data_IF_235864041047
#
_entry.id   IF_235864041047
#
_cell.length_a   1.000
_cell.length_b   1.000
_cell.length_c   1.000
_cell.angle_alpha   90.00
_cell.angle_beta   90.00
_cell.angle_gamma   90.00
#
_symmetry.space_group_name_H-M   'P 1'
#
loop_
_entity.id
_entity.type
_entity.pdbx_description
1 polymer ?
#
# COMPACT_ATOMS: atom_id res chain seq x y z
N UNK A 1 -23.40 -7.45 -9.56
CA UNK A 1 -22.58 -6.93 -11.02
C UNK A 1 -22.47 -8.52 -11.44
N UNK A 2 -22.81 -8.82 -13.06
CA UNK A 2 -22.82 -10.16 -13.34
C UNK A 2 -20.86 -10.58 -12.97
N UNK A 3 -20.73 -11.57 -12.42
CA UNK A 3 -19.12 -12.30 -12.87
C UNK A 3 -19.31 -12.19 -14.12
N UNK A 4 -18.16 -11.91 -14.74
CA UNK A 4 -17.77 -11.90 -16.78
C UNK A 4 -16.84 -13.09 -16.96
N UNK A 5 -16.49 -13.63 -15.53
CA UNK A 5 -15.51 -14.70 -15.66
C UNK A 5 -16.58 -16.36 -15.13
N UNK A 6 -16.19 -17.18 -15.65
CA UNK A 6 -16.66 -18.33 -15.15
C UNK A 6 -16.22 -19.15 -14.17
N UNK A 7 -16.28 -19.99 -13.15
CA UNK A 7 -15.25 -20.22 -12.17
C UNK A 7 -13.82 -21.33 -12.99
N UNK A 8 -14.09 -21.99 -14.22
CA UNK A 8 -13.16 -21.96 -14.80
C UNK A 8 -11.86 -21.00 -15.41
N UNK A 9 -12.31 -20.11 -15.78
CA UNK A 9 -11.46 -19.15 -16.11
C UNK A 9 -11.42 -18.36 -14.62
N UNK A 10 -11.66 -18.13 -13.91
CA UNK A 10 -11.15 -18.18 -12.46
C UNK A 10 -10.35 -18.53 -12.34
N UNK A 11 -10.22 -19.56 -12.54
CA UNK A 11 -8.78 -20.98 -11.87
C UNK A 11 -7.88 -20.57 -12.53
N UNK A 12 -7.87 -20.32 -14.48
CA UNK A 12 -7.14 -20.27 -15.38
C UNK A 12 -6.22 -18.89 -15.00
N UNK A 13 -7.08 -18.01 -14.75
CA UNK A 13 -6.22 -16.60 -13.92
C UNK A 13 -5.24 -16.91 -13.02
N UNK A 14 -5.78 -17.65 -11.61
CA UNK A 14 -4.95 -17.88 -10.84
C UNK A 14 -4.10 -18.67 -11.04
N UNK A 15 -4.21 -19.57 -12.06
CA UNK A 15 -3.31 -20.61 -12.47
C UNK A 15 -1.84 -19.83 -12.88
N UNK A 16 -2.51 -19.20 -14.10
CA UNK A 16 -1.34 -18.18 -15.39
C UNK A 16 -0.67 -17.26 -14.47
N UNK A 17 -1.42 -16.27 -13.64
CA UNK A 17 -0.82 -15.69 -13.29
C UNK A 17 0.04 -15.69 -11.38
N UNK A 18 -0.23 -17.03 -11.03
CA UNK A 18 0.45 -17.07 -10.04
C UNK A 18 -0.26 -16.27 -8.64
N UNK A 19 -1.38 -16.11 -8.69
CA UNK A 19 -2.47 -15.40 -7.75
C UNK A 19 -2.65 -16.51 -6.53
N UNK A 20 -1.88 -15.67 -5.17
CA UNK A 20 -2.11 -16.69 -4.08
C UNK A 20 -3.29 -16.56 -3.35
N UNK A 21 -4.16 -17.77 -3.59
CA UNK A 21 -5.46 -17.57 -2.45
C UNK A 21 -5.51 -18.24 -1.33
N UNK A 22 -4.38 -19.17 -1.11
CA UNK A 22 -4.02 -19.25 0.46
C UNK A 22 -4.00 -18.69 1.66
N UNK A 23 -5.02 -17.91 1.92
CA UNK A 23 -5.35 -17.18 3.40
C UNK A 23 -6.55 -17.66 3.67
N UNK A 24 -6.58 -17.13 5.68
CA UNK A 24 -7.16 -17.47 5.84
C UNK A 24 -8.20 -16.58 6.68
N UNK A 25 -10.06 -16.76 6.62
CA UNK A 25 -10.52 -15.63 7.14
C UNK A 25 -10.56 -15.54 8.34
N UNK A 26 -10.39 -14.10 9.31
CA UNK A 26 -10.78 -13.94 10.57
C UNK A 26 -11.65 -13.75 10.84
N UNK A 27 -12.35 -14.35 11.79
CA UNK A 27 -13.72 -14.21 12.50
C UNK A 27 -14.07 -12.56 13.30
N UNK A 28 -14.12 -11.65 12.85
CA UNK A 28 -13.97 -10.29 13.68
C UNK A 28 -15.39 -9.87 13.40
N UNK A 29 -16.10 -9.41 14.34
CA UNK A 29 -17.36 -8.58 14.63
C UNK A 29 -17.04 -7.49 13.73
N UNK A 30 -15.89 -6.54 13.27
CA UNK A 30 -15.85 -5.42 12.68
C UNK A 30 -16.54 -5.70 10.80
N UNK A 31 -17.13 -4.68 10.45
CA UNK A 31 -17.72 -4.61 9.39
C UNK A 31 -17.23 -4.76 7.91
N UNK A 32 -15.42 -4.92 7.92
CA UNK A 32 -14.76 -5.42 6.75
C UNK A 32 -14.34 -6.68 7.03
N UNK A 33 -14.00 -7.38 6.23
CA UNK A 33 -13.63 -8.93 6.27
C UNK A 33 -11.85 -8.74 5.99
N UNK A 34 -11.28 -9.60 6.99
CA UNK A 34 -10.41 -10.22 7.38
C UNK A 34 -9.83 -11.35 6.85
N UNK A 35 -8.73 -11.20 5.90
CA UNK A 35 -8.05 -12.85 5.83
C UNK A 35 -6.69 -12.28 6.09
N UNK A 36 -5.96 -13.66 7.12
CA UNK A 36 -4.69 -13.45 7.14
C UNK A 36 -3.72 -14.06 6.44
N UNK A 37 -2.35 -13.75 5.56
CA UNK A 37 -1.75 -14.71 5.18
C UNK A 37 -1.07 -16.08 5.28
N UNK A 38 -0.87 -17.22 5.01
CA UNK A 38 -0.27 -17.96 6.05
C UNK A 38 1.53 -17.86 4.99
N UNK A 39 2.13 -18.43 6.31
CA UNK A 39 3.36 -19.23 5.58
C UNK A 39 4.05 -17.74 5.53
N UNK A 40 4.14 -17.03 6.37
CA UNK A 40 5.27 -15.28 6.77
C UNK A 40 5.50 -15.59 7.98
N UNK A 41 6.77 -15.17 8.24
CA UNK A 41 7.60 -15.14 9.49
C UNK A 41 6.85 -13.85 10.31
N UNK A 42 5.94 -12.84 10.03
CA UNK A 42 5.09 -11.91 10.21
C UNK A 42 4.04 -11.87 10.14
N UNK A 43 2.76 -11.11 10.99
CA UNK A 43 1.64 -10.92 10.61
C UNK A 43 1.18 -10.57 9.72
N UNK A 44 0.64 -10.93 8.35
CA UNK A 44 0.21 -9.92 7.16
C UNK A 44 -1.62 -10.43 7.11
N UNK A 45 -2.10 -9.75 6.97
CA UNK A 45 -3.79 -9.49 6.79
C UNK A 45 -4.01 -8.54 5.47
N UNK A 46 -5.46 -9.01 4.93
CA UNK A 46 -5.71 -8.01 3.65
C UNK A 46 -7.05 -7.90 4.59
N UNK A 47 -7.22 -6.69 4.14
CA UNK A 47 -8.75 -5.59 4.20
C UNK A 47 -9.32 -5.59 2.68
N UNK A 48 -10.94 -6.62 2.70
CA UNK A 48 -11.69 -6.45 2.15
C UNK A 48 -12.88 -6.04 2.22
N UNK A 49 -13.09 -4.95 1.91
CA UNK A 49 -14.55 -4.07 1.66
C UNK A 49 -14.59 -3.48 0.44
N UNK A 50 -16.22 -3.13 0.11
CA UNK A 50 -16.43 -2.37 -1.01
C UNK A 50 -15.75 -1.20 -1.02
N UNK A 51 -15.26 -0.29 -0.17
CA UNK A 51 -14.39 0.88 -0.45
C UNK A 51 -13.03 0.84 -0.92
N UNK A 52 -12.41 -0.21 -0.50
CA UNK A 52 -10.94 -1.20 -0.80
C UNK A 52 -10.76 -1.39 -2.29
N UNK A 53 -12.28 -2.06 -2.76
CA UNK A 53 -12.34 -2.26 -4.08
C UNK A 53 -12.25 -0.77 -5.05
N UNK A 54 -13.27 -0.30 -4.41
CA UNK A 54 -13.05 0.92 -5.35
C UNK A 54 -12.17 1.64 -5.30
N UNK A 55 -11.22 2.08 -4.30
CA UNK A 55 -10.03 2.67 -4.18
C UNK A 55 -8.81 1.75 -5.03
N UNK A 56 -8.95 0.33 -5.02
CA UNK A 56 -8.13 -0.46 -6.19
C UNK A 56 -8.12 -0.71 -7.57
N UNK A 57 -9.41 -0.16 -7.65
CA UNK A 57 -10.13 -0.93 -9.04
C UNK A 57 -10.12 0.27 -10.09
N UNK A 58 -10.33 2.06 -9.38
CA UNK A 58 -10.77 3.10 -10.01
C UNK A 58 -9.54 4.02 -9.51
N UNK A 59 -8.41 4.09 -10.94
CA UNK A 59 -7.45 5.47 -10.99
C UNK A 59 -8.48 6.41 -11.15
N UNK A 60 -9.05 6.53 -11.68
CA UNK A 60 -10.33 8.03 -12.32
C UNK A 60 -10.88 8.47 -10.49
N UNK A 61 -10.67 7.87 -9.80
CA UNK A 61 -11.41 8.06 -8.27
C UNK A 61 -9.59 9.28 -7.77
N UNK A 62 -10.21 10.60 -7.75
CA UNK A 62 -9.79 11.35 -6.86
C UNK A 62 -10.19 12.59 -5.94
N UNK A 63 -9.72 13.42 -5.56
CA UNK A 63 -10.27 14.16 -5.04
C UNK A 63 -10.83 13.94 -3.76
N UNK A 64 -12.14 14.70 -3.19
CA UNK A 64 -12.77 14.46 -2.14
C UNK A 64 -13.71 12.98 -2.45
N UNK A 65 -14.07 12.66 -3.37
CA UNK A 65 -14.69 10.91 -3.67
C UNK A 65 -13.50 9.82 -3.28
N UNK A 66 -12.31 10.34 -3.35
CA UNK A 66 -10.72 9.20 -2.89
C UNK A 66 -10.47 9.53 -1.48
N UNK A 67 -10.72 10.45 -0.99
CA UNK A 67 -10.52 10.78 0.70
C UNK A 67 -11.78 10.79 1.28
N UNK A 68 -13.17 10.91 1.03
CA UNK A 68 -14.34 10.22 1.94
C UNK A 68 -14.75 8.82 1.60
N UNK A 69 -13.85 8.08 0.57
CA UNK A 69 -13.70 6.51 0.54
C UNK A 69 -12.67 6.08 1.16
N UNK A 70 -11.49 6.83 0.99
CA UNK A 70 -10.53 6.41 2.27
C UNK A 70 -11.01 6.46 3.64
N UNK A 71 -11.31 7.41 3.94
CA UNK A 71 -12.26 7.81 5.54
C UNK A 71 -13.14 6.62 5.95
N UNK A 72 -13.69 6.22 4.77
CA UNK A 72 -14.63 5.32 5.03
C UNK A 72 -14.18 4.02 5.38
N UNK A 73 -13.53 3.38 4.42
CA UNK A 73 -12.28 2.28 4.19
C UNK A 73 -11.25 2.68 6.12
N UNK A 74 -10.86 3.68 6.47
CA UNK A 74 -10.00 3.86 7.43
C UNK A 74 -11.17 3.49 8.55
N UNK A 75 -11.95 3.79 9.14
CA UNK A 75 -13.30 3.70 9.92
C UNK A 75 -13.39 2.03 9.96
N UNK A 76 -13.36 1.22 8.75
CA UNK A 76 -13.89 -0.27 9.09
C UNK A 76 -12.55 -0.99 9.30
N UNK A 77 -11.50 -0.42 9.13
CA UNK A 77 -10.23 -1.00 9.11
C UNK A 77 -9.56 -0.69 10.93
N UNK A 78 -10.14 0.36 11.06
CA UNK A 78 -9.11 0.56 12.81
C UNK A 78 -10.23 -0.55 13.52
N UNK A 79 -11.51 -0.96 13.77
CA UNK A 79 -11.95 -2.16 14.79
C UNK A 79 -11.32 -3.67 14.34
N UNK A 80 -11.23 -3.64 12.77
CA UNK A 80 -10.31 -5.15 12.59
C UNK A 80 -8.99 -5.03 12.90
N UNK A 81 -8.26 -4.17 13.23
CA UNK A 81 -6.74 -3.94 13.91
C UNK A 81 -6.88 -3.76 15.17
N UNK A 82 -7.49 -3.28 15.88
CA UNK A 82 -7.57 -3.57 17.64
C UNK A 82 -7.98 -4.64 17.30
N UNK A 83 -9.35 -5.90 16.77
CA UNK A 83 -9.48 -6.88 17.19
C UNK A 83 -8.66 -8.12 17.07
N UNK A 84 -7.65 -7.68 15.91
CA UNK A 84 -6.60 -8.39 15.48
C UNK A 84 -5.65 -8.77 16.71
N UNK A 85 -5.83 -7.70 17.44
CA UNK A 85 -4.17 -7.82 18.69
C UNK A 85 -3.34 -6.85 17.95
N UNK A 86 -3.13 -6.45 17.06
CA UNK A 86 -2.02 -5.56 16.90
C UNK A 86 -1.74 -4.65 17.24
N UNK A 87 -2.34 -3.60 18.38
CA UNK A 87 -1.81 -2.55 19.05
C UNK A 87 -2.11 -2.81 20.40
N UNK A 88 -1.42 -2.94 21.40
CA UNK A 88 -0.78 -2.98 22.84
C UNK A 88 -0.60 -2.24 23.98
N UNK A 89 0.21 -1.28 23.17
CA UNK A 89 0.88 0.02 23.68
C UNK A 89 0.49 1.03 23.61
N UNK A 90 1.10 2.12 24.02
CA UNK A 90 1.16 4.07 23.55
C UNK A 90 1.37 3.74 22.40
N UNK A 91 0.86 4.62 21.64
CA UNK A 91 0.83 4.34 19.83
C UNK A 91 1.85 5.80 19.46
N UNK A 92 2.89 5.27 18.66
CA UNK A 92 3.37 6.29 18.41
C UNK A 92 2.95 6.53 16.48
N UNK A 93 2.26 7.57 15.91
CA UNK A 93 1.67 7.51 14.85
C UNK A 93 2.65 8.32 13.79
N UNK A 94 3.58 7.48 12.84
CA UNK A 94 4.28 7.71 12.14
C UNK A 94 3.32 8.04 10.50
N UNK A 95 3.79 9.75 10.01
CA UNK A 95 3.31 10.90 8.89
C UNK A 95 3.92 10.26 7.90
N UNK A 96 4.75 9.44 6.95
CA UNK A 96 5.12 9.62 5.86
C UNK A 96 4.83 10.51 4.63
N UNK A 97 5.31 11.80 4.88
CA UNK A 97 4.70 12.60 3.85
C UNK A 97 5.25 12.78 2.40
N UNK A 98 4.37 12.85 1.30
CA UNK A 98 2.95 13.80 1.82
C UNK A 98 1.36 12.48 1.07
N UNK A 99 2.21 11.55 0.92
CA UNK A 99 0.74 10.46 0.56
C UNK A 99 -0.14 9.94 2.00
N UNK A 100 0.88 9.77 2.83
CA UNK A 100 0.08 9.62 4.26
C UNK A 100 -1.21 9.90 4.56
N UNK A 101 -1.61 11.38 5.00
CA UNK A 101 -2.72 11.49 5.60
C UNK A 101 -3.67 11.18 4.58
N UNK A 102 -3.67 10.95 3.46
CA UNK A 102 -4.67 10.71 2.78
C UNK A 102 -5.42 8.95 2.85
N UNK A 103 -4.44 8.16 3.59
CA UNK A 103 -5.12 6.88 3.88
C UNK A 103 -6.03 6.74 5.42
N UNK A 104 -6.35 8.00 5.77
CA UNK A 104 -7.19 8.25 7.20
C UNK A 104 -7.22 7.45 8.05
N UNK A 105 -6.12 6.72 8.51
CA UNK A 105 -6.35 5.58 9.14
C UNK A 105 -5.96 6.47 10.83
N UNK A 106 -5.15 7.26 10.84
CA UNK A 106 -4.96 8.34 12.02
C UNK A 106 -6.31 9.17 11.94
N UNK A 107 -7.15 9.23 11.46
CA UNK A 107 -8.34 10.18 11.72
C UNK A 107 -9.31 9.33 12.75
N UNK A 108 -9.85 8.34 12.21
CA UNK A 108 -10.39 7.37 12.66
C UNK A 108 -9.68 6.85 13.90
N UNK A 109 -8.06 6.37 14.19
CA UNK A 109 -7.67 5.62 15.57
C UNK A 109 -7.34 6.64 16.75
N UNK A 110 -7.30 8.12 16.25
CA UNK A 110 -7.32 8.84 17.58
C UNK A 110 -8.60 9.13 18.51
N UNK A 111 -10.01 8.93 17.44
CA UNK A 111 -10.61 8.74 18.53
C UNK A 111 -10.81 7.18 19.71
N UNK A 112 -10.11 6.49 19.17
CA UNK A 112 -10.20 5.03 19.77
C UNK A 112 -9.32 4.59 20.96
N UNK A 113 -8.29 5.95 20.58
CA UNK A 113 -6.32 5.38 21.45
C UNK A 113 -5.54 7.08 21.29
N UNK A 114 -5.36 7.42 22.58
CA UNK A 114 -4.08 8.51 22.14
C UNK A 114 -3.02 7.99 21.53
N UNK A 115 -2.65 9.59 21.22
CA UNK A 115 -1.58 8.99 19.73
C UNK A 115 -0.55 10.12 19.62
N UNK A 116 0.52 9.66 19.64
CA UNK A 116 1.68 10.40 19.91
C UNK A 116 2.29 10.91 17.95
N UNK A 117 2.00 12.08 17.68
CA UNK A 117 2.34 11.55 16.03
C UNK A 117 4.01 11.97 15.59
N UNK A 118 4.34 11.31 15.06
CA UNK A 118 5.66 11.80 14.60
C UNK A 118 5.59 12.11 12.50
N UNK A 119 6.39 13.29 12.23
CA UNK A 119 6.33 13.44 10.96
C UNK A 119 7.19 13.46 10.35
N UNK A 120 7.39 12.27 8.81
CA UNK A 120 8.48 13.14 8.20
C UNK A 120 8.64 13.28 6.51
N UNK A 121 9.39 13.66 6.11
CA UNK A 121 9.63 13.99 4.65
C UNK A 121 10.75 13.25 4.22
N UNK A 122 10.24 12.65 3.23
CA UNK A 122 11.87 12.02 2.79
C UNK A 122 11.71 12.89 0.99
N UNK A 123 12.95 12.91 0.84
CA UNK A 123 13.18 12.52 -0.78
C UNK A 123 14.43 12.05 -1.53
N UNK A 124 14.32 11.27 -2.80
CA UNK A 124 15.32 10.95 -3.49
C UNK A 124 16.16 11.71 -3.78
N UNK A 125 17.30 11.50 -3.65
CA UNK A 125 18.76 12.78 -4.08
C UNK A 125 19.71 11.96 -5.10
N UNK A 126 20.26 12.54 -5.13
CA UNK A 126 21.42 12.31 -6.37
C UNK A 126 22.71 12.61 -5.93
N UNK A 127 23.98 11.59 -5.63
CA UNK A 127 24.78 11.91 -4.76
C UNK A 127 25.75 12.93 -5.86
N UNK A 128 25.49 12.86 -6.86
CA UNK A 128 26.57 14.17 -7.74
C UNK A 128 25.81 14.49 -8.38
N UNK A 129 25.79 16.23 -9.21
CA UNK A 129 25.34 16.61 -10.41
C UNK A 129 26.21 16.34 -11.54
N UNK A 130 26.88 15.64 -11.62
CA UNK A 130 28.00 14.71 -13.06
C UNK A 130 27.41 13.64 -13.03
N UNK A 131 26.63 12.76 -12.13
CA UNK A 131 27.12 11.35 -12.40
C UNK A 131 25.57 11.26 -12.52
N UNK A 132 25.17 10.81 -13.42
CA UNK A 132 24.24 10.84 -14.21
C UNK A 132 23.98 9.26 -14.50
N UNK A 133 25.01 8.54 -13.97
CA UNK A 133 24.80 7.14 -13.25
C UNK A 133 23.64 6.32 -12.45
N UNK A 134 22.41 6.07 -12.38
CA UNK A 134 21.27 5.30 -11.85
C UNK A 134 21.72 4.40 -10.60
N UNK A 135 22.75 3.56 -10.03
CA UNK A 135 23.04 3.33 -9.16
C UNK A 135 22.72 3.77 -7.75
N UNK A 136 22.51 5.09 -7.34
CA UNK A 136 23.20 5.24 -6.27
C UNK A 136 22.40 6.37 -5.65
N UNK A 137 20.57 6.49 -5.39
CA UNK A 137 20.15 7.23 -5.32
C UNK A 137 19.75 7.08 -3.75
N UNK A 138 20.14 8.61 -2.98
CA UNK A 138 19.83 8.31 -1.85
C UNK A 138 18.71 9.00 -0.84
N UNK A 139 18.59 8.17 0.09
CA UNK A 139 16.87 8.74 0.50
C UNK A 139 17.30 9.83 1.53
N UNK A 140 16.96 11.22 1.90
CA UNK A 140 17.23 12.23 2.73
C UNK A 140 16.00 12.93 2.94
N UNK A 141 15.82 12.87 4.65
CA UNK A 141 14.72 13.61 5.01
C UNK A 141 14.54 15.28 4.72
N UNK A 142 13.81 15.95 4.49
CA UNK A 142 13.77 17.32 4.17
C UNK A 142 12.80 18.17 5.40
N UNK A 143 12.37 17.11 6.06
CA UNK A 143 11.39 18.12 6.83
C UNK A 143 11.09 16.47 8.04
N UNK A 144 11.24 17.05 9.18
CA UNK A 144 11.38 15.87 10.72
C UNK A 144 10.38 16.66 11.50
N UNK A 145 9.73 16.42 12.80
CA UNK A 145 9.11 16.53 13.64
C UNK A 145 8.71 15.71 14.40
N UNK A 146 9.43 15.28 15.64
CA UNK A 146 9.12 14.07 16.88
C UNK A 146 9.03 14.92 18.01
N UNK A 147 8.64 15.74 17.88
CA UNK A 147 8.27 16.88 19.25
C UNK A 147 7.47 15.90 19.96
N UNK A 148 6.02 15.95 19.55
CA UNK A 148 5.16 14.61 20.73
C UNK A 148 5.58 13.61 21.12
N UNK A 149 6.47 12.84 21.26
CA UNK A 149 7.45 12.26 21.53
C UNK A 149 7.90 12.21 22.82
N UNK A 150 8.03 13.34 23.09
CA UNK A 150 8.38 14.29 24.32
C UNK A 150 7.48 13.67 25.53
N UNK A 151 6.49 13.68 25.07
CA UNK A 151 5.38 13.44 25.80
C UNK A 151 4.19 12.35 25.85
N UNK A 152 5.28 10.97 25.18
CA UNK A 152 5.20 9.86 25.14
C UNK A 152 5.59 9.12 26.11
N UNK A 153 5.10 7.73 27.15
CA UNK A 153 5.41 7.38 28.28
C UNK A 153 7.04 6.41 27.44
N UNK A 154 7.69 6.39 28.97
CA UNK A 154 9.02 5.58 28.54
C UNK A 154 8.80 4.37 28.58
N UNK A 155 9.34 3.28 27.99
CA UNK A 155 8.60 1.94 27.91
C UNK A 155 8.37 0.81 26.40
N UNK A 156 7.23 0.14 26.43
CA UNK A 156 6.73 -0.06 25.00
C UNK A 156 5.85 0.62 25.09
N UNK A 157 6.02 0.80 23.24
CA UNK A 157 5.34 1.42 22.65
C UNK A 157 5.00 1.18 21.10
N UNK A 158 3.74 1.07 20.19
CA UNK A 158 3.49 0.34 19.14
C UNK A 158 3.50 1.51 18.11
N UNK A 159 4.37 1.24 16.96
CA UNK A 159 4.29 2.18 15.82
C UNK A 159 3.40 1.75 14.59
N UNK A 160 2.47 2.93 14.31
CA UNK A 160 1.48 2.53 13.60
C UNK A 160 1.84 3.82 12.26
N UNK A 161 1.81 3.47 11.02
CA UNK A 161 2.16 3.81 10.07
C UNK A 161 1.58 3.83 8.74
N UNK A 162 0.70 4.36 7.81
CA UNK A 162 0.03 4.31 6.75
C UNK A 162 0.81 4.88 5.46
N UNK A 163 0.93 4.00 4.66
CA UNK A 163 1.52 4.52 3.55
C UNK A 163 1.20 3.47 2.41
N UNK A 164 1.78 3.93 0.75
CA UNK A 164 2.20 3.41 -0.08
C UNK A 164 3.55 2.77 -0.14
N UNK A 165 3.60 1.11 0.31
CA UNK A 165 5.00 0.44 0.18
C UNK A 165 4.94 -0.17 -0.81
N UNK A 166 5.65 0.05 -1.91
CA UNK A 166 6.25 -0.16 -3.05
C UNK A 166 7.52 -1.59 -2.27
N UNK A 167 8.57 -0.35 -3.04
CA UNK A 167 9.71 -0.97 -2.44
C UNK A 167 10.24 -1.57 -1.45
N UNK A 168 9.58 -0.53 -0.04
CA UNK A 168 9.67 -0.69 1.34
C UNK A 168 11.06 0.10 1.23
N UNK A 169 11.78 0.61 0.50
CA UNK A 169 12.67 1.90 0.87
C UNK A 169 12.78 3.06 1.82
N UNK A 170 12.00 3.48 1.21
CA UNK A 170 11.42 4.78 2.08
C UNK A 170 10.97 4.60 3.47
N UNK A 171 10.65 3.65 3.47
CA UNK A 171 9.30 3.01 4.98
C UNK A 171 11.23 2.64 5.70
N UNK A 172 12.25 1.78 5.23
CA UNK A 172 13.27 1.78 5.93
C UNK A 172 14.24 2.90 6.36
N UNK A 173 14.32 3.43 5.22
CA UNK A 173 14.55 4.63 5.75
C UNK A 173 14.06 5.33 7.08
N UNK A 174 13.19 5.84 6.98
CA UNK A 174 11.89 6.42 7.80
C UNK A 174 12.16 5.75 9.50
N UNK A 175 11.61 4.19 9.66
CA UNK A 175 11.72 3.54 10.43
C UNK A 175 13.23 3.88 11.39
N UNK A 176 14.07 3.63 10.53
CA UNK A 176 15.34 4.39 11.16
C UNK A 176 16.04 5.43 11.85
N UNK A 177 15.04 6.46 11.23
CA UNK A 177 14.89 7.71 11.91
C UNK A 177 14.10 7.83 13.30
N UNK A 178 12.49 7.32 13.00
CA UNK A 178 12.01 6.93 14.05
C UNK A 178 12.08 6.21 15.56
N UNK A 179 12.87 4.96 15.03
CA UNK A 179 13.27 4.23 16.15
C UNK A 179 14.37 4.76 16.70
N UNK A 180 15.39 5.54 16.32
CA UNK A 180 16.39 6.15 17.22
C UNK A 180 15.93 7.08 18.00
N UNK A 181 15.02 8.52 17.16
CA UNK A 181 14.01 9.05 18.19
C UNK A 181 13.41 8.70 19.26
N UNK A 182 12.85 7.69 19.24
CA UNK A 182 12.28 7.09 20.15
C UNK A 182 13.21 6.71 21.45
N UNK A 183 14.14 5.38 20.78
CA UNK A 183 15.44 5.11 21.66
C UNK A 183 16.21 6.25 22.80
N UNK A 184 16.47 7.30 22.57
CA UNK A 184 16.37 8.59 22.89
C UNK A 184 15.77 8.77 23.86
N UNK A 185 14.81 9.01 23.71
CA UNK A 185 13.79 9.14 24.85
C UNK A 185 13.41 8.04 25.78
N UNK A 186 13.91 7.17 25.94
CA UNK A 186 13.84 5.72 26.49
C UNK A 186 12.07 4.77 25.84
N UNK A 187 12.16 5.10 24.60
CA UNK A 187 10.86 4.49 24.52
C UNK A 187 11.55 3.46 23.78
N UNK A 188 10.76 2.09 23.36
CA UNK A 188 11.17 0.72 22.93
C UNK A 188 9.75 0.25 21.92
N UNK A 189 10.28 0.43 20.74
CA UNK A 189 9.14 0.26 19.60
C UNK A 189 8.96 -1.83 19.99
N UNK A 190 8.01 -1.80 19.69
CA UNK A 190 7.47 -3.65 20.33
C UNK A 190 6.76 -3.75 18.54
N UNK A 191 5.69 -3.38 18.56
CA UNK A 191 5.28 -3.48 17.10
C UNK A 191 5.21 -2.59 16.25
N UNK A 192 5.13 -2.96 14.99
CA UNK A 192 5.10 -2.03 13.68
C UNK A 192 3.65 -2.13 13.11
N UNK A 193 3.06 -1.83 13.09
CA UNK A 193 1.81 -1.42 12.48
C UNK A 193 1.75 -0.99 10.94
N UNK A 194 1.60 -1.48 10.05
CA UNK A 194 1.24 -0.84 8.48
C UNK A 194 0.05 -1.38 8.11
N UNK A 195 -0.34 -0.06 7.39
CA UNK A 195 -1.52 0.00 6.69
C UNK A 195 -1.16 0.84 5.38
N UNK A 196 -2.53 0.85 4.57
CA UNK A 196 -2.18 0.99 3.02
C UNK A 196 -1.75 -0.10 1.84
N UNK A 197 -1.15 0.14 0.92
CA UNK A 197 -1.28 -0.77 -0.21
C UNK A 197 0.41 -1.13 -0.19
N UNK A 198 0.18 -2.41 -0.31
CA UNK A 198 1.44 -3.15 0.29
C UNK A 198 1.76 -4.35 -0.68
N UNK A 199 3.33 -3.57 -1.23
CA UNK A 199 3.74 -5.23 -1.88
C UNK A 199 4.49 -6.23 -1.14
N UNK A 200 4.66 -7.57 -1.44
CA UNK A 200 5.08 -8.74 -0.90
C UNK A 200 6.41 -8.11 -0.59
N UNK A 201 7.28 -7.78 -1.46
CA UNK A 201 8.79 -7.42 -1.83
C UNK A 201 9.14 -6.38 -0.84
N UNK A 202 8.16 -5.43 -1.09
CA UNK A 202 8.48 -4.18 0.22
C UNK A 202 8.31 -5.00 1.60
N UNK A 203 7.52 -5.44 1.88
CA UNK A 203 6.86 -6.11 3.52
C UNK A 203 8.50 -7.03 3.95
N UNK A 204 8.86 -8.03 2.65
CA UNK A 204 9.68 -8.90 3.29
C UNK A 204 11.44 -8.38 2.96
N UNK A 205 10.64 -7.01 2.39
CA UNK A 205 12.44 -6.11 2.32
C UNK A 205 12.47 -5.39 3.83
N UNK A 206 11.13 -4.93 4.50
CA UNK A 206 11.08 -4.51 5.73
C UNK A 206 11.46 -5.35 7.05
N UNK A 207 10.60 -6.35 6.78
CA UNK A 207 10.86 -7.47 8.06
C UNK A 207 12.38 -7.81 7.82
N UNK A 208 13.17 -7.94 6.76
CA UNK A 208 14.69 -8.88 6.86
C UNK A 208 15.33 -7.62 8.06
N UNK A 209 15.17 -6.18 7.08
CA UNK A 209 15.71 -5.20 8.02
C UNK A 209 15.42 -4.86 9.78
N UNK A 210 14.45 -5.10 10.54
CA UNK A 210 14.22 -4.95 11.41
C UNK A 210 13.84 -6.27 12.60
N UNK A 211 14.24 -7.59 11.99
CA UNK A 211 13.61 -8.85 12.62
C UNK A 211 14.28 -8.71 13.50
N UNK A 212 15.83 -8.47 13.44
CA UNK A 212 17.36 -8.79 14.31
C UNK A 212 16.95 -7.76 16.08
N UNK A 213 15.74 -6.38 15.36
CA UNK A 213 15.35 -5.53 16.74
C UNK A 213 13.81 -6.27 17.52
N UNK A 214 13.68 -7.13 17.50
CA UNK A 214 12.57 -8.21 18.22
C UNK A 214 11.06 -7.66 18.10
N UNK A 215 11.74 -6.09 16.81
CA UNK A 215 9.84 -5.87 16.85
C UNK A 215 9.18 -6.66 16.04
N UNK A 216 7.68 -6.94 16.17
CA UNK A 216 6.78 -7.71 15.46
C UNK A 216 6.18 -6.80 14.42
N UNK A 217 5.81 -7.54 13.38
CA UNK A 217 5.09 -6.63 12.25
C UNK A 217 4.01 -7.53 12.01
N UNK A 218 2.64 -6.59 12.02
CA UNK A 218 1.23 -6.57 11.70
C UNK A 218 0.99 -5.97 10.70
N UNK A 219 1.04 -6.31 9.28
CA UNK A 219 1.02 -5.46 8.01
C UNK A 219 -0.94 -5.76 7.86
N UNK A 220 -1.21 -4.37 7.10
CA UNK A 220 -3.11 -4.67 6.78
C UNK A 220 -2.95 -4.31 5.46
N UNK A 221 -2.82 -5.08 4.93
CA UNK A 221 -2.68 -4.19 3.18
C UNK A 221 -4.31 -4.17 2.46
N UNK A 222 -4.48 -3.16 1.96
CA UNK A 222 -5.74 -2.61 1.24
C UNK A 222 -6.14 -3.74 0.44
N UNK A 223 -7.07 -3.99 0.26
CA UNK A 223 -7.83 -5.06 -1.07
C UNK A 223 -6.85 -6.51 -1.33
N UNK A 224 -5.77 -6.23 -1.43
CA UNK A 224 -4.99 -7.52 -2.02
C UNK A 224 -3.08 -7.23 -1.11
N UNK A 225 -2.60 -8.13 -0.81
CA UNK A 225 -1.04 -7.83 -1.02
C UNK A 225 -0.75 -8.20 -2.60
N UNK A 226 0.13 -7.01 -3.35
CA UNK A 226 -0.06 -6.63 -4.38
C UNK A 226 1.94 -7.71 -4.89
N UNK A 227 2.09 -8.28 -6.26
CA UNK A 227 2.95 -8.23 -6.61
C UNK A 227 3.86 -6.80 -6.30
N UNK A 228 4.72 -6.79 -6.78
CA UNK A 228 5.57 -5.53 -7.05
C UNK A 228 6.11 -5.78 -8.70
N UNK A 229 5.96 -4.58 -9.68
CA UNK A 229 6.67 -4.92 -10.73
C UNK A 229 7.96 -4.66 -11.05
N UNK A 230 8.39 -4.85 -12.28
CA UNK A 230 10.11 -4.96 -12.41
C UNK A 230 10.46 -3.38 -12.00
N UNK A 231 9.90 -2.31 -12.50
CA UNK A 231 10.78 -0.82 -12.40
C UNK A 231 10.39 -0.47 -10.88
N UNK A 232 10.05 -1.16 -10.07
CA UNK A 232 9.69 -1.63 -7.99
C UNK A 232 8.71 -0.19 -7.74
N UNK A 233 7.68 0.60 -8.38
CA UNK A 233 6.65 0.82 -8.38
C UNK A 233 5.79 0.74 -8.58
N UNK A 234 5.20 -0.31 -9.53
CA UNK A 234 3.67 -0.31 -10.13
C UNK A 234 3.34 -1.79 -9.33
N UNK A 235 2.43 -1.71 -8.59
CA UNK A 235 1.57 -2.73 -7.81
C UNK A 235 0.06 -3.28 -8.24
N UNK A 236 0.36 -3.98 -9.47
CA UNK A 236 -1.05 -4.66 -10.03
C UNK A 236 -1.92 -5.22 -8.89
N UNK A 237 -3.04 -6.06 -9.12
CA UNK A 237 -3.37 -7.22 -8.60
C UNK A 237 -2.97 -8.48 -9.40
N UNK A 238 -3.12 -8.23 -10.21
CA UNK A 238 -2.76 -9.29 -11.26
C UNK A 238 -2.62 -8.74 -12.56
N UNK A 239 -1.44 -9.20 -13.69
CA UNK A 239 -1.57 -9.00 -15.16
C UNK A 239 -0.34 -9.30 -15.53
N UNK A 240 -0.01 -8.99 -16.81
CA UNK A 240 1.55 -8.66 -17.31
C UNK A 240 2.17 -7.74 -16.82
N UNK A 241 3.52 -7.84 -16.46
CA UNK A 241 4.50 -6.82 -15.78
C UNK A 241 4.40 -5.68 -17.10
N UNK A 242 3.49 -4.40 -17.12
CA UNK A 242 4.02 -3.40 -17.87
C UNK A 242 5.10 -3.15 -18.20
N UNK A 243 5.77 -2.81 -17.19
CA UNK A 243 7.10 -1.93 -17.70
C UNK A 243 8.15 -3.14 -18.02
N UNK A 244 8.19 -4.30 -17.61
CA UNK A 244 8.74 -4.91 -18.35
C UNK A 244 8.89 -5.36 -19.63
N UNK A 245 7.39 -5.24 -19.89
CA UNK A 245 7.10 -5.43 -21.56
C UNK A 245 7.48 -4.27 -22.44
N UNK A 246 7.31 -3.21 -21.62
CA UNK A 246 7.38 -1.72 -22.18
C UNK A 246 9.26 -1.60 -22.55
N UNK A 247 9.58 -1.52 -21.66
CA UNK A 247 11.19 -1.92 -21.23
C UNK A 247 11.69 -2.85 -22.60
N UNK A 248 11.32 -4.23 -22.09
CA UNK A 248 12.04 -5.29 -22.71
C UNK A 248 11.46 -6.24 -24.39
N UNK A 249 10.23 -6.19 -24.40
CA UNK A 249 9.54 -6.80 -25.09
C UNK A 249 9.35 -7.93 -24.13
N UNK A 250 9.36 -8.08 -22.94
CA UNK A 250 8.63 -9.25 -22.11
C UNK A 250 7.44 -9.26 -21.46
N UNK A 251 6.70 -10.22 -22.29
CA UNK A 251 5.79 -10.79 -21.25
C UNK A 251 6.08 -11.17 -19.94
N UNK A 252 5.62 -11.03 -18.42
CA UNK A 252 6.05 -12.09 -16.89
C UNK A 252 4.58 -11.35 -16.71
N UNK A 253 3.84 -12.71 -16.57
CA UNK A 253 2.69 -12.46 -15.21
C UNK A 253 2.88 -12.59 -14.30
N UNK A 254 2.32 -11.23 -13.41
CA UNK A 254 2.69 -11.45 -11.93
C UNK A 254 0.83 -11.31 -10.99
N UNK A 255 0.86 -12.15 -10.11
CA UNK A 255 -0.47 -11.93 -9.41
C UNK A 255 0.26 -11.62 -7.48
N UNK A 256 -1.00 -11.10 -6.93
CA UNK A 256 -0.71 -10.73 -5.42
C UNK A 256 -1.32 -12.27 -5.06
N UNK A 257 -1.67 -11.63 -3.35
CA UNK A 257 -2.34 -12.91 -2.61
C UNK A 257 -3.60 -11.79 -2.18
N UNK A 258 -4.15 -12.57 -2.17
CA UNK A 258 -6.27 -12.13 -2.33
C UNK A 258 -7.21 -13.50 -2.27
N UNK A 259 -8.27 -13.40 -1.42
CA UNK A 259 -8.90 -14.51 -0.96
C UNK A 259 -9.62 -14.37 -2.19
N UNK A 260 -9.93 -16.05 -2.65
CA UNK A 260 -10.76 -16.52 -3.83
C UNK A 260 -11.84 -15.76 -3.77
N UNK A 261 -12.67 -15.36 -2.71
CA UNK A 261 -14.07 -14.54 -2.92
C UNK A 261 -14.12 -13.40 -3.39
N UNK A 262 -12.71 -12.89 -3.13
CA UNK A 262 -12.21 -11.18 -2.98
C UNK A 262 -12.16 -11.27 -4.31
N UNK A 263 -11.06 -12.24 -5.03
CA UNK A 263 -10.68 -12.23 -6.33
C UNK A 263 -11.75 -12.42 -7.47
N UNK A 264 -12.94 -13.32 -7.23
CA UNK A 264 -13.93 -13.63 -8.36
C UNK A 264 -14.81 -12.11 -8.47
N UNK A 265 -14.94 -11.30 -7.39
CA UNK A 265 -15.45 -9.72 -7.42
C UNK A 265 -14.73 -8.74 -8.41
N UNK A 266 -13.38 -9.01 -8.14
CA UNK A 266 -12.73 -8.18 -8.17
C UNK A 266 -11.70 -8.52 -10.01
N UNK A 267 -11.84 -9.76 -10.29
CA UNK A 267 -11.32 -10.15 -11.52
C UNK A 267 -12.01 -9.42 -12.82
N UNK A 268 -13.39 -9.27 -12.76
CA UNK A 268 -13.97 -8.35 -13.70
C UNK A 268 -13.74 -6.93 -13.68
N UNK A 269 -13.60 -6.24 -12.68
CA UNK A 269 -13.44 -5.03 -12.60
C UNK A 269 -11.82 -4.80 -12.17
N UNK A 270 -11.14 -5.33 -12.50
CA UNK A 270 -9.54 -4.57 -12.03
C UNK A 270 -9.02 -4.48 -13.57
N UNK A 271 -8.63 -3.85 -14.25
CA UNK A 271 -7.73 -3.98 -15.81
C UNK A 271 -6.30 -4.29 -15.35
N UNK A 272 -5.94 -6.04 -16.00
CA UNK A 272 -4.98 -6.33 -15.58
C UNK A 272 -3.64 -6.02 -16.39
N UNK A 273 -2.87 -5.69 -15.03
CA UNK A 273 -1.75 -4.59 -14.84
C UNK A 273 -1.13 -3.38 -14.22
N UNK A 274 -2.70 -2.67 -13.94
CA UNK A 274 -3.17 -1.42 -13.83
C UNK A 274 -1.98 -1.31 -12.32
N UNK A 275 -1.21 -0.29 -12.17
CA UNK A 275 -0.81 0.20 -10.83
C UNK A 275 -2.20 0.67 -9.62
N UNK A 276 -2.56 -0.38 -8.98
CA UNK A 276 -3.62 -0.20 -7.92
C UNK A 276 -3.17 1.51 -7.37
N UNK A 277 -1.97 1.52 -6.85
CA UNK A 277 -2.00 2.90 -5.60
C UNK A 277 -2.32 4.38 -6.66
N UNK A 278 -1.52 3.91 -7.64
CA UNK A 278 -1.08 4.98 -8.55
C UNK A 278 -0.39 5.74 -8.25
N UNK A 279 0.22 7.32 -8.03
CA UNK A 279 0.49 7.97 -7.45
C UNK A 279 -0.70 8.35 -6.71
N UNK A 280 -1.02 7.69 -5.42
CA UNK A 280 -1.46 8.02 -4.30
C UNK A 280 -1.34 9.94 -3.90
N UNK A 281 -0.87 10.04 -3.83
CA UNK A 281 -0.46 11.70 -3.43
C UNK A 281 -1.32 12.16 -4.72
N UNK A 282 -1.17 12.16 -5.66
CA UNK A 282 -1.78 12.95 -6.90
C UNK A 282 -3.43 12.81 -6.74
N UNK A 283 -3.76 11.38 -6.21
CA UNK A 283 -5.02 11.35 -5.90
C UNK A 283 -6.42 12.11 -5.02
N UNK A 284 -5.34 12.88 -3.67
CA UNK A 284 -5.66 13.92 -3.41
C UNK A 284 -6.43 14.84 -3.45
N UNK A 285 -7.10 16.26 -3.06
CA UNK A 285 -7.68 17.02 -2.96
C UNK A 285 -6.46 18.31 -2.31
N UNK A 286 -5.92 17.97 -1.42
CA UNK A 286 -4.62 19.15 -0.69
C UNK A 286 -3.87 18.08 -0.15
N UNK A 287 -2.50 18.41 -0.35
CA UNK A 287 -1.14 17.68 0.69
C UNK A 287 -0.84 18.61 1.43
N UNK A 288 0.15 17.94 2.50
CA UNK A 288 0.73 18.59 3.76
C UNK A 288 1.82 18.06 3.45
N UNK A 289 2.93 19.26 3.31
CA UNK A 289 4.63 19.56 2.98
C UNK A 289 4.98 19.34 4.56
N UNK A 290 4.61 19.54 5.32
CA UNK A 290 5.02 20.12 6.69
C UNK A 290 4.96 21.55 7.39
N UNK A 291 4.75 21.60 6.62
CA UNK A 291 4.58 23.35 7.03
C UNK A 291 3.35 24.03 6.30
N UNK A 292 3.04 23.25 5.14
CA UNK A 292 1.20 24.01 4.86
C UNK A 292 0.77 22.95 3.90
N UNK A 293 -0.21 23.42 3.60
CA UNK A 293 -1.49 22.19 2.13
C UNK A 293 -0.99 23.23 1.41
N UNK A 294 -0.56 22.18 0.24
CA UNK A 294 -0.36 22.40 -1.05
C UNK A 294 -1.79 21.61 -1.77
N UNK A 295 -2.13 22.35 -2.74
CA UNK A 295 -2.76 21.62 -4.13
C UNK A 295 -1.99 20.18 -4.66
N UNK A 296 -2.85 19.22 -4.59
CA UNK A 296 -2.03 18.05 -5.29
C UNK A 296 -2.21 18.15 -7.26
N UNK A 297 -1.82 17.35 -8.04
CA UNK A 297 -1.35 17.24 -8.78
C UNK A 297 -2.84 16.43 -10.37
N UNK A 298 -3.87 16.49 -9.26
CA UNK A 298 -4.65 15.79 -10.24
C UNK A 298 -5.35 15.69 -11.21
N UNK A 299 -4.78 16.48 -12.07
CA UNK A 299 -5.10 16.14 -13.89
C UNK A 299 -3.90 16.18 -14.24
N UNK A 300 -2.81 15.70 -13.71
CA UNK A 300 -1.37 15.47 -13.85
C UNK A 300 -1.85 13.25 -14.02
N UNK A 301 -2.39 13.32 -12.73
CA UNK A 301 -2.46 11.87 -12.65
C UNK A 301 -3.17 11.36 -13.30
N UNK A 302 -4.52 11.77 -13.49
CA UNK A 302 -5.45 11.47 -14.18
C UNK A 302 -4.99 11.38 -15.99
N UNK A 303 -4.83 12.48 -16.46
CA UNK A 303 -3.47 11.98 -17.49
C UNK A 303 -2.65 10.78 -17.64
N UNK A 304 -1.51 10.89 -16.62
CA UNK A 304 -0.67 9.40 -16.61
C UNK A 304 -1.28 8.24 -16.88
N UNK A 305 -2.38 8.33 -15.66
CA UNK A 305 -3.31 7.12 -15.30
C UNK A 305 -3.53 6.81 -16.84
N UNK A 306 -4.50 7.23 -17.92
CA UNK A 306 -4.99 7.40 -18.95
C UNK A 306 -3.94 6.92 -20.16
N UNK A 307 -2.83 7.43 -20.12
CA UNK A 307 -1.69 6.95 -20.96
C UNK A 307 -1.35 5.62 -20.61
N UNK A 308 -1.11 5.24 -19.07
CA UNK A 308 -0.64 3.87 -18.77
C UNK A 308 -2.06 2.67 -19.16
N UNK A 309 -2.87 3.34 -18.85
CA UNK A 309 -4.16 2.37 -19.38
C UNK A 309 -4.53 2.14 -20.73
N UNK A 310 -3.77 3.44 -21.41
CA UNK A 310 -3.89 3.20 -22.96
C UNK A 310 -2.74 2.20 -23.37
N UNK A 311 -1.46 2.30 -22.56
CA UNK A 311 -0.43 1.32 -22.85
C UNK A 311 -0.81 -0.41 -22.35
N UNK A 312 -1.23 -0.73 -21.67
CA UNK A 312 -1.59 -1.86 -20.94
C UNK A 312 -2.58 -2.79 -21.53
N UNK A 313 -3.91 -1.45 -22.21
CA UNK A 313 -4.59 -1.94 -23.45
C UNK A 313 -4.34 -2.27 -24.57
N UNK A 314 -2.94 -2.17 -25.65
CA UNK A 314 -2.41 -1.96 -26.48
C UNK A 314 -1.45 -3.52 -26.25
N UNK A 315 -0.58 -3.89 -25.49
CA UNK A 315 -0.30 -4.75 -24.99
C UNK A 315 -1.34 -5.74 -24.76
N UNK A 316 -2.40 -5.99 -23.72
CA UNK A 316 -3.32 -6.98 -23.63
C UNK A 316 -4.09 -7.27 -25.20
N UNK A 317 -4.41 -6.73 -25.61
CA UNK A 317 -4.76 -6.60 -27.20
C UNK A 317 -3.99 -7.62 -27.67
N UNK A 318 -3.18 -7.15 -28.04
CA UNK A 318 -1.75 -7.55 -28.87
C UNK A 318 -1.65 -8.91 -28.52
N UNK A 319 -0.91 -9.16 -26.64
CA UNK A 319 -0.75 -10.41 -26.43
C UNK A 319 -1.95 -11.69 -25.59
N UNK A 320 -2.66 -10.90 -25.40
CA UNK A 320 -3.30 -11.46 -24.58
C UNK A 320 -4.85 -11.13 -25.07
N UNK A 321 -5.20 -11.04 -26.30
CA UNK A 321 -7.05 -11.17 -26.99
C UNK A 321 -8.06 -11.60 -26.44
N UNK A 322 -7.92 -12.56 -25.35
CA UNK A 322 -8.86 -13.59 -24.55
C UNK A 322 -9.54 -12.29 -23.58
N UNK A 323 -8.71 -12.00 -22.77
CA UNK A 323 -8.39 -11.15 -21.33
C UNK A 323 -8.65 -9.43 -22.12
N UNK A 324 -7.98 -9.49 -23.07
CA UNK A 324 -8.83 -7.96 -23.22
C UNK A 324 -10.02 -7.92 -23.44
N UNK A 325 -10.57 -8.47 -24.38
CA UNK A 325 -12.44 -8.76 -24.27
C UNK A 325 -12.89 -8.69 -23.44
N UNK A 326 -12.01 -8.98 -22.32
CA UNK A 326 -13.17 -9.32 -21.42
C UNK A 326 -13.40 -8.13 -20.04
N UNK A 327 -12.26 -7.67 -20.01
CA UNK A 327 -11.59 -6.61 -19.85
C UNK A 327 -12.13 -5.17 -20.05
N UNK A 328 -11.84 -4.87 -21.90
CA UNK A 328 -12.34 -3.71 -22.39
C UNK A 328 -13.44 -3.22 -22.24
N UNK A 329 -14.38 -3.74 -21.70
CA UNK A 329 -15.79 -2.97 -22.22
C UNK A 329 -16.04 -1.89 -20.68
N UNK A 330 -15.09 -0.70 -20.85
CA UNK A 330 -15.27 -0.13 -19.67
C UNK A 330 -14.53 1.32 -19.88
#
# INVERSE_FOLDING_TARGET
MVNRFSDSEIEALISEFGINTDVERVSLKADAELYRIKGKEYCCFIIDSPEAMQIACRPSLVGDEMEKLSGALAAKAVPAILEAGAIKNPIIFEHILRASLGYHLHDSLINERKIFQAWIRTQYTYPSYKDHNEPEKTIVSTFEDFSALDSCPQGAADLVVQDTIASGKTLEFSLGRIISEAEKRGIVIWNLVLYGFISERGLDYIWNGIKKRGIEIHAFAISNLTPLCSNNYDMPLYGPDESLYSEKGIIKNIGGAISRQAFERYAGLFIPGLDQPGDFSARLSKLYNGKYFEDSEIPVHLKRSYDYIERIAKMLKKERPSLYSKTSGR
#
